data_IF_261344255536
#
_entry.id   IF_261344255536
#
_cell.length_a   1.000
_cell.length_b   1.000
_cell.length_c   1.000
_cell.angle_alpha   90.00
_cell.angle_beta   90.00
_cell.angle_gamma   90.00
#
_symmetry.space_group_name_H-M   'P 1'
#
loop_
_entity.id
_entity.type
_entity.pdbx_description
1 polymer ?
#
# COMPACT_ATOMS: atom_id res chain seq x y z
N UNK A 1 -5.78 -14.69 6.18
CA UNK A 1 -3.94 -13.84 6.04
C UNK A 1 -4.60 -12.22 6.26
N UNK A 2 -3.84 -11.53 6.62
CA UNK A 2 -3.36 -10.07 7.19
C UNK A 2 -2.33 -9.44 6.26
N UNK A 3 -2.50 -8.66 5.01
CA UNK A 3 -1.85 -8.38 4.01
C UNK A 3 -1.63 -7.00 4.30
N UNK A 4 -0.60 -6.78 4.84
CA UNK A 4 -0.02 -5.10 5.35
C UNK A 4 0.75 -4.75 4.47
N UNK A 5 -0.23 -3.38 3.23
CA UNK A 5 0.90 -3.02 2.44
C UNK A 5 1.63 -1.49 3.34
N UNK A 6 2.65 -1.72 3.38
CA UNK A 6 3.48 -0.26 3.83
C UNK A 6 4.08 0.35 2.99
N UNK A 7 4.38 1.83 3.12
CA UNK A 7 5.09 2.77 2.81
C UNK A 7 5.45 3.71 3.80
N UNK A 8 6.02 4.95 3.27
CA UNK A 8 6.67 5.75 3.95
C UNK A 8 5.26 6.63 4.78
N UNK A 9 4.40 7.33 3.84
CA UNK A 9 3.28 8.72 4.61
C UNK A 9 2.44 7.94 4.41
N UNK A 10 1.68 6.69 3.99
CA UNK A 10 0.41 5.87 3.82
C UNK A 10 -0.91 7.01 3.10
N UNK A 11 0.04 7.76 2.31
CA UNK A 11 -1.18 8.48 1.53
C UNK A 11 -1.10 7.83 -0.17
N UNK A 12 -0.05 7.06 -0.57
CA UNK A 12 0.29 7.51 -1.99
C UNK A 12 -0.25 5.77 -1.82
N UNK A 13 1.41 5.35 -2.06
CA UNK A 13 1.98 3.95 -2.69
C UNK A 13 0.91 2.61 -2.06
N UNK A 14 0.90 2.53 -0.68
CA UNK A 14 0.20 1.42 0.08
C UNK A 14 -1.42 1.59 0.01
N UNK A 15 -1.52 2.53 -0.19
CA UNK A 15 -3.61 2.75 -0.26
C UNK A 15 -3.62 2.20 -1.97
N UNK A 16 -2.83 2.60 -2.99
CA UNK A 16 -2.95 2.42 -4.16
C UNK A 16 -2.60 0.91 -4.22
N UNK A 17 -1.62 0.17 -3.30
CA UNK A 17 -1.07 -1.21 -3.85
C UNK A 17 -2.64 -1.81 -3.19
N UNK A 18 -3.31 -1.57 -2.07
CA UNK A 18 -4.06 -2.07 -1.32
C UNK A 18 -5.40 -1.78 -2.27
N UNK A 19 -5.55 -0.71 -2.59
CA UNK A 19 -6.96 -0.59 -3.80
C UNK A 19 -6.48 -1.32 -5.10
N UNK A 20 -5.70 -1.19 -5.60
CA UNK A 20 -5.30 -2.88 -6.98
C UNK A 20 -5.58 -4.12 -6.21
N UNK A 21 -5.37 -4.65 -4.82
CA UNK A 21 -5.65 -5.87 -4.30
C UNK A 21 -7.07 -6.00 -3.96
N UNK A 22 -7.55 -4.94 -3.95
CA UNK A 22 -9.35 -5.63 -3.65
C UNK A 22 -10.19 -5.11 -4.70
N UNK A 23 -9.12 -4.81 -5.93
CA UNK A 23 -10.14 -4.53 -6.94
C UNK A 23 -10.56 -3.18 -7.20
N UNK A 24 -10.43 -2.06 -6.12
CA UNK A 24 -10.79 -0.93 -6.88
C UNK A 24 -10.02 -0.32 -7.78
N UNK A 25 -8.81 -0.86 -8.30
CA UNK A 25 -8.07 -0.51 -9.01
C UNK A 25 -7.58 -1.19 -10.27
N UNK A 26 -7.78 -0.92 -11.93
CA UNK A 26 -7.72 -2.19 -12.46
C UNK A 26 -6.65 -3.06 -12.73
N UNK A 27 -6.37 -4.37 -12.44
CA UNK A 27 -5.37 -5.30 -12.62
C UNK A 27 -4.68 -5.31 -13.88
N UNK A 28 -5.55 -5.52 -14.92
CA UNK A 28 -4.82 -6.04 -16.20
C UNK A 28 -4.76 -4.34 -17.39
N UNK A 29 -5.08 -3.53 -16.68
CA UNK A 29 -4.26 -2.30 -17.48
C UNK A 29 -4.25 -1.36 -16.59
N UNK A 30 -3.35 -0.12 -16.52
CA UNK A 30 -2.91 1.12 -16.56
C UNK A 30 -3.98 1.96 -16.22
N UNK A 31 -4.23 1.82 -14.83
CA UNK A 31 -5.09 2.92 -14.26
C UNK A 31 -4.75 4.31 -14.86
N UNK A 32 -5.92 5.18 -14.58
CA UNK A 32 -5.50 6.76 -15.38
C UNK A 32 -5.64 7.19 -13.49
N UNK A 33 -4.82 8.83 -14.21
CA UNK A 33 -4.70 9.17 -12.80
C UNK A 33 -6.13 9.84 -12.17
N UNK A 34 -7.34 9.93 -12.93
CA UNK A 34 -8.21 10.04 -12.75
C UNK A 34 -8.98 9.04 -11.52
N UNK A 35 -8.96 7.75 -11.93
CA UNK A 35 -8.78 6.56 -11.08
C UNK A 35 -8.19 6.75 -10.36
N UNK A 36 -7.42 6.70 -9.75
CA UNK A 36 -5.87 6.87 -8.70
C UNK A 36 -6.51 7.46 -7.91
N UNK A 37 -6.87 9.05 -8.15
CA UNK A 37 -7.43 9.86 -7.17
C UNK A 37 -8.60 9.86 -6.58
N UNK A 38 -9.30 8.83 -7.30
CA UNK A 38 -10.89 8.19 -7.05
C UNK A 38 -10.92 6.77 -5.76
N UNK A 39 -9.38 6.24 -5.66
CA UNK A 39 -9.13 5.08 -5.21
C UNK A 39 -9.64 5.53 -3.72
N UNK A 40 -9.71 4.45 -2.96
CA UNK A 40 -10.50 4.79 -1.45
C UNK A 40 -9.18 5.28 -0.94
N UNK A 41 -9.13 6.12 -0.30
CA UNK A 41 -8.29 6.93 1.09
C UNK A 41 -6.84 7.70 0.32
N UNK A 42 -7.21 7.41 -0.94
CA UNK A 42 -5.80 8.26 -1.96
C UNK A 42 -5.62 9.72 -1.29
N UNK A 43 -4.15 9.60 -0.92
CA UNK A 43 -3.76 11.34 -0.60
C UNK A 43 -4.55 11.60 0.95
N UNK A 44 -5.22 11.01 1.12
CA UNK A 44 -5.87 11.44 2.54
C UNK A 44 -5.23 11.00 4.33
N UNK A 45 -4.13 10.27 4.25
CA UNK A 45 -3.50 10.10 5.00
C UNK A 45 -2.75 11.56 5.95
N UNK A 46 -2.62 11.40 7.10
CA UNK A 46 -1.89 12.81 7.79
C UNK A 46 -0.72 12.61 8.79
N UNK A 47 0.02 13.01 9.17
CA UNK A 47 1.20 12.50 10.17
C UNK A 47 0.45 12.31 11.24
N UNK A 48 -0.13 12.43 12.03
CA UNK A 48 -1.24 11.66 13.13
C UNK A 48 -1.62 10.14 12.88
N UNK A 49 -1.45 9.82 11.26
CA UNK A 49 -1.55 8.65 10.99
C UNK A 49 -0.29 7.77 10.75
N UNK A 50 1.01 8.35 11.39
CA UNK A 50 1.74 7.35 11.54
C UNK A 50 1.76 6.50 11.94
N UNK A 51 2.52 4.98 11.41
CA UNK A 51 2.57 4.18 12.69
C UNK A 51 1.12 3.35 12.86
N UNK A 52 -0.05 4.02 12.42
CA UNK A 52 -1.47 3.40 12.34
C UNK A 52 -1.51 2.33 11.28
N UNK A 53 -2.13 0.84 11.61
CA UNK A 53 -2.69 0.18 10.79
C UNK A 53 -4.31 0.69 10.58
N UNK A 54 -4.30 1.00 9.09
CA UNK A 54 -5.79 1.00 8.13
C UNK A 54 -6.58 -0.04 7.75
N UNK A 55 -7.52 -0.97 8.37
CA UNK A 55 -8.32 -1.73 7.42
C UNK A 55 -8.52 -1.16 6.02
N UNK A 56 -8.41 -1.98 5.02
CA UNK A 56 -8.87 -1.55 3.65
C UNK A 56 -9.97 -2.21 3.10
N UNK A 57 -10.16 -3.05 3.58
CA UNK A 57 -11.19 -4.41 3.40
C UNK A 57 -10.61 -6.04 3.53
N UNK A 58 -11.90 -6.58 3.01
CA UNK A 58 -11.03 -8.56 2.67
C UNK A 58 -11.01 -8.65 1.08
N UNK A 59 -10.36 -9.62 0.50
CA UNK A 59 -10.76 -9.63 -0.47
C UNK A 59 -11.01 -10.70 -1.07
N UNK A 60 -11.55 -11.27 -2.44
CA UNK A 60 -12.36 -12.70 -2.88
C UNK A 60 -12.00 -13.85 -1.62
N UNK A 61 -10.70 -14.32 -1.52
CA UNK A 61 -10.24 -15.41 -0.49
C UNK A 61 -10.38 -14.79 0.98
N UNK A 62 -10.89 -13.83 1.15
CA UNK A 62 -11.48 -13.34 2.64
C UNK A 62 -10.23 -12.96 3.35
N UNK A 63 -9.35 -12.75 2.78
CA UNK A 63 -7.74 -12.18 3.23
C UNK A 63 -8.11 -10.82 3.38
N UNK A 64 -7.95 -10.20 4.82
CA UNK A 64 -7.68 -8.54 5.52
C UNK A 64 -6.73 -8.05 4.79
N UNK A 65 -7.09 -6.89 3.89
CA UNK A 65 -5.50 -6.13 3.44
C UNK A 65 -6.05 -4.86 4.35
N UNK A 66 -4.57 -4.25 4.82
CA UNK A 66 -4.36 -3.10 5.58
C UNK A 66 -3.14 -2.36 5.12
N UNK A 67 -3.25 -0.69 5.19
CA UNK A 67 -2.26 -0.21 5.11
C UNK A 67 -1.49 0.68 6.59
N UNK A 68 -0.25 0.70 6.21
CA UNK A 68 0.70 1.21 7.38
C UNK A 68 1.79 2.02 6.68
N UNK A 69 1.89 3.40 7.37
CA UNK A 69 3.10 3.99 7.22
C UNK A 69 3.91 4.48 8.25
N UNK A 70 5.45 3.99 7.72
CA UNK A 70 6.25 3.60 8.76
C UNK A 70 7.20 5.06 8.76
N UNK A 71 6.61 5.99 7.79
CA UNK A 71 7.98 6.88 7.93
C UNK A 71 9.67 6.63 7.66
N UNK A 72 10.52 7.47 7.76
CA UNK A 72 12.03 6.91 7.61
C UNK A 72 12.50 5.87 8.42
N UNK A 73 12.00 5.21 9.13
CA UNK A 73 12.53 4.44 10.16
C UNK A 73 11.75 2.87 9.09
N UNK A 74 11.41 2.97 8.41
CA UNK A 74 10.56 2.03 7.58
C UNK A 74 11.53 0.51 7.29
N UNK A 75 13.09 0.56 7.34
CA UNK A 75 13.66 -0.31 7.23
C UNK A 75 13.87 -1.33 8.50
N UNK A 76 13.55 -0.85 9.76
CA UNK A 76 14.13 -1.19 10.85
C UNK A 76 12.70 -1.76 11.36
N UNK A 77 11.45 -0.40 11.28
CA UNK A 77 10.43 -0.55 12.16
C UNK A 77 9.51 -1.99 11.13
N UNK A 78 9.57 -2.19 10.05
CA UNK A 78 8.88 -3.38 9.54
C UNK A 78 9.37 -5.26 10.38
N UNK A 79 10.57 -4.62 10.89
CA UNK A 79 10.81 -5.66 12.15
C UNK A 79 10.08 -5.94 13.56
N UNK A 80 9.94 -4.70 13.84
CA UNK A 80 9.46 -4.43 15.21
C UNK A 80 7.90 -4.42 14.97
N UNK A 81 6.74 -4.32 13.94
CA UNK A 81 5.75 -4.62 13.31
C UNK A 81 6.30 -6.20 13.77
N UNK A 82 6.57 -6.83 13.21
CA UNK A 82 6.48 -8.39 12.95
C UNK A 82 6.49 -9.08 14.08
N UNK A 83 8.14 -8.21 15.08
CA UNK A 83 7.96 -9.29 16.26
C UNK A 83 6.47 -8.66 17.19
N UNK A 84 5.86 -7.13 17.04
CA UNK A 84 4.59 -7.26 18.05
C UNK A 84 3.63 -7.97 17.72
N UNK A 85 3.80 -8.41 16.42
CA UNK A 85 2.72 -9.23 16.05
C UNK A 85 2.93 -10.99 16.73
N UNK A 86 4.04 -10.71 16.50
CA UNK A 86 4.24 -12.48 17.29
C UNK A 86 4.13 -12.46 18.68
N UNK A 87 4.17 -11.11 19.01
CA UNK A 87 4.48 -10.93 21.12
C UNK A 87 2.60 -11.70 20.94
N UNK A 88 1.71 -10.65 20.33
CA UNK A 88 0.18 -11.10 20.97
C UNK A 88 -0.31 -11.95 19.96
N UNK A 89 0.51 -12.74 19.91
CA UNK A 89 0.23 -14.43 19.35
C UNK A 89 0.14 -14.63 17.70
N UNK A 90 0.26 -13.86 16.80
CA UNK A 90 -0.17 -13.90 15.35
C UNK A 90 1.05 -14.58 15.08
N UNK A 91 1.00 -15.59 13.91
CA UNK A 91 2.00 -16.24 13.76
C UNK A 91 2.46 -15.61 12.24
N UNK A 92 3.74 -16.26 11.89
CA UNK A 92 4.46 -15.59 11.01
C UNK A 92 3.40 -15.77 9.49
N UNK A 93 2.86 -17.25 9.99
CA UNK A 93 1.94 -17.70 8.25
C UNK A 93 0.90 -16.73 8.40
N UNK A 94 0.37 -15.78 9.52
CA UNK A 94 -0.96 -15.01 9.58
C UNK A 94 -0.56 -14.13 9.11
N UNK A 95 0.07 -13.25 8.76
CA UNK A 95 0.54 -12.32 8.28
C UNK A 95 1.38 -11.78 6.93
N UNK A 96 1.22 -10.82 6.55
CA UNK A 96 2.48 -10.46 5.21
C UNK A 96 2.85 -9.04 5.16
N UNK A 97 4.05 -8.18 5.46
CA UNK A 97 4.50 -7.26 5.35
C UNK A 97 4.69 -7.15 3.95
N UNK A 98 4.22 -5.93 3.38
CA UNK A 98 4.47 -5.99 1.77
C UNK A 98 5.31 -4.73 1.53
N UNK A 99 6.08 -4.33 1.43
CA UNK A 99 7.11 -2.85 1.06
C UNK A 99 6.48 -2.02 -0.55
N UNK A 100 5.96 -1.16 -0.33
CA UNK A 100 5.67 -0.33 -1.63
C UNK A 100 6.62 0.95 -2.17
N UNK A 101 7.31 1.10 -1.76
CA UNK A 101 8.51 2.13 -1.39
C UNK A 101 8.91 1.60 -3.22
N UNK A 102 9.34 0.81 -3.28
CA UNK A 102 10.04 0.18 -4.49
C UNK A 102 9.47 1.04 -5.65
N UNK A 103 7.77 0.65 -5.60
CA UNK A 103 7.17 1.37 -6.62
C UNK A 103 7.03 2.63 -7.26
N UNK A 104 7.75 3.74 -6.54
CA UNK A 104 7.57 5.03 -5.99
C UNK A 104 8.61 5.50 -6.98
N UNK A 105 8.49 6.78 -8.27
CA UNK A 105 9.02 7.36 -8.83
C UNK A 105 9.15 8.98 -8.10
N UNK A 106 10.07 10.16 -8.43
CA UNK A 106 10.38 10.73 -8.02
C UNK A 106 9.11 12.05 -8.54
N UNK A 107 7.92 12.09 -9.52
CA UNK A 107 6.99 12.53 -9.23
C UNK A 107 5.85 12.50 -8.32
N UNK A 108 5.58 10.86 -7.91
CA UNK A 108 4.70 10.33 -7.02
C UNK A 108 5.44 10.83 -6.10
N UNK A 109 6.87 11.47 -5.43
CA UNK A 109 7.62 11.73 -4.39
C UNK A 109 7.06 13.07 -4.21
N UNK A 110 7.55 14.04 -4.91
CA UNK A 110 7.50 15.45 -5.11
C UNK A 110 6.23 15.89 -5.15
N UNK A 111 4.96 15.27 -5.73
CA UNK A 111 3.59 15.50 -5.68
C UNK A 111 2.85 14.70 -4.03
N UNK A 112 3.35 13.69 -3.67
CA UNK A 112 2.95 13.76 -2.19
C UNK A 112 3.54 14.62 -1.17
N UNK A 113 5.04 14.90 -1.22
CA UNK A 113 5.54 15.95 -0.31
C UNK A 113 5.19 17.53 -0.68
N UNK A 114 4.24 17.79 -1.70
CA UNK A 114 3.99 19.09 -2.07
C UNK A 114 2.43 19.30 -1.70
N UNK A 115 1.96 17.44 -1.86
CA UNK A 115 0.57 17.80 -1.23
C UNK A 115 0.11 17.40 0.46
N UNK A 116 1.13 16.75 1.13
CA UNK A 116 1.10 16.30 2.38
C UNK A 116 1.79 17.57 3.49
N UNK A 117 2.86 18.21 3.03
CA UNK A 117 4.38 18.34 3.54
C UNK A 117 3.45 20.01 3.50
N UNK A 118 3.57 20.28 2.71
CA UNK A 118 3.32 22.30 1.93
C UNK A 118 1.82 22.55 1.81
N UNK A 119 1.10 21.34 1.90
CA UNK A 119 -0.56 22.10 2.05
C UNK A 119 -1.04 21.90 0.33
N UNK A 120 0.11 22.16 -0.59
CA UNK A 120 -0.32 22.39 -2.23
C UNK A 120 -1.25 21.13 -2.70
N UNK A 121 -2.49 20.88 -2.09
CA UNK A 121 -3.46 20.14 -2.45
C UNK A 121 -3.77 19.89 -3.64
N UNK A 122 -4.27 21.11 -4.24
CA UNK A 122 -4.75 21.26 -5.95
C UNK A 122 -3.37 20.95 -7.16
N UNK A 123 -2.51 20.98 -6.69
CA UNK A 123 -1.03 20.61 -7.36
C UNK A 123 -0.19 19.32 -7.18
N UNK A 124 -0.53 19.29 -5.70
CA UNK A 124 0.47 17.86 -5.78
C UNK A 124 -0.35 16.52 -5.79
N UNK A 125 -1.71 16.52 -5.53
CA UNK A 125 -2.82 15.12 -5.59
C UNK A 125 -2.57 15.06 -7.12
N UNK A 126 -2.59 15.79 -8.25
CA UNK A 126 -3.16 15.25 -9.63
C UNK A 126 -1.32 14.45 -10.15
N UNK A 127 -0.06 15.36 -9.48
CA UNK A 127 0.99 15.13 -9.72
C UNK A 127 0.98 13.82 -9.24
N UNK A 128 0.80 13.82 -7.73
CA UNK A 128 0.85 12.21 -7.28
C UNK A 128 0.38 11.24 -8.21
N UNK A 129 -1.03 11.42 -7.95
CA UNK A 129 -1.56 10.55 -9.77
C UNK A 129 -1.25 9.99 -10.40
N UNK A 130 -0.55 11.35 -11.20
CA UNK A 130 0.29 11.14 -12.56
C UNK A 130 1.73 10.33 -12.32
N UNK A 131 2.12 10.72 -11.35
CA UNK A 131 3.62 9.53 -11.04
C UNK A 131 3.27 8.10 -10.76
N UNK A 132 2.10 7.84 -10.22
CA UNK A 132 1.72 6.45 -9.98
C UNK A 132 1.20 5.95 -10.91
N UNK A 133 0.18 6.50 -12.38
CA UNK A 133 0.26 5.62 -13.59
C UNK A 133 1.43 5.70 -13.90
N UNK A 134 2.30 6.36 -14.09
CA UNK A 134 3.68 6.00 -14.90
C UNK A 134 4.40 4.98 -14.18
N UNK A 135 4.18 4.74 -13.19
CA UNK A 135 4.53 3.77 -12.35
C UNK A 135 3.70 2.34 -12.02
N UNK A 136 2.47 2.50 -12.84
CA UNK A 136 1.78 1.37 -12.26
C UNK A 136 2.16 0.11 -12.45
N UNK A 137 2.81 -0.03 -13.57
CA UNK A 137 3.21 -2.16 -14.22
C UNK A 137 3.95 -1.86 -12.88
N UNK A 138 4.34 -1.66 -12.04
CA UNK A 138 5.74 -2.20 -10.39
C UNK A 138 4.02 -2.54 -9.65
N UNK A 139 3.18 -1.29 -9.38
CA UNK A 139 2.10 -2.37 -8.45
C UNK A 139 1.67 -3.22 -9.06
N UNK A 140 1.43 -3.44 -10.33
CA UNK A 140 0.34 -4.79 -10.72
C UNK A 140 1.05 -5.63 -10.75
N UNK A 141 2.85 -5.43 -10.59
CA UNK A 141 3.51 -6.65 -10.83
C UNK A 141 3.72 -7.45 -9.00
N UNK A 142 3.74 -5.77 -7.95
CA UNK A 142 3.71 -6.24 -6.58
C UNK A 142 2.60 -7.00 -6.13
N UNK A 143 1.47 -6.57 -6.58
CA UNK A 143 -0.16 -7.31 -6.22
C UNK A 143 -0.01 -8.74 -6.75
N UNK A 144 0.15 -9.18 -7.91
CA UNK A 144 0.08 -10.02 -8.89
C UNK A 144 1.45 -10.99 -8.09
N UNK A 145 2.72 -10.61 -7.46
CA UNK A 145 3.49 -11.37 -6.68
C UNK A 145 2.81 -11.56 -5.26
N UNK A 146 2.17 -11.03 -4.75
CA UNK A 146 1.58 -11.25 -3.35
C UNK A 146 0.14 -12.05 -3.62
N UNK A 147 -0.48 -12.17 -4.37
CA UNK A 147 -1.48 -12.77 -4.55
C UNK A 147 -0.86 -14.05 -5.22
N UNK A 148 0.00 -14.10 -5.65
CA UNK A 148 0.57 -16.11 -6.40
C UNK A 148 0.91 -16.57 -4.82
N UNK A 149 1.97 -15.60 -4.04
CA UNK A 149 2.89 -16.41 -2.78
C UNK A 149 1.70 -16.93 -2.21
N UNK A 150 0.33 -15.82 -2.20
CA UNK A 150 -0.86 -16.59 -0.99
C UNK A 150 -1.59 -18.11 -1.70
N UNK A 151 -1.57 -17.64 -3.08
CA UNK A 151 -2.34 -18.94 -3.37
C UNK A 151 -1.17 -20.55 -3.25
N UNK A 152 -0.39 -20.39 -3.71
CA UNK A 152 0.63 -21.26 -3.38
C UNK A 152 0.91 -21.90 -1.47
N UNK A 153 1.15 -20.73 -0.69
CA UNK A 153 0.82 -21.62 0.57
C UNK A 153 -0.68 -22.08 1.06
N UNK A 154 -1.66 -21.79 0.53
CA UNK A 154 -2.93 -22.63 0.68
C UNK A 154 -2.64 -23.72 -0.33
N UNK A 155 -2.10 -23.92 -1.56
CA UNK A 155 -1.83 -25.69 -2.10
C UNK A 155 -0.90 -26.27 -0.86
N UNK A 156 -0.07 -25.64 -0.18
CA UNK A 156 0.52 -26.21 0.72
C UNK A 156 0.06 -26.71 2.13
N UNK A 157 -1.14 -26.34 2.26
CA UNK A 157 -1.87 -26.75 3.78
C UNK A 157 -2.98 -27.93 3.46
N UNK A 158 -2.94 -27.94 2.07
CA UNK A 158 -4.48 -28.83 1.52
C UNK A 158 -3.88 -30.17 1.36
#
# INVERSE_FOLDING_TARGET
MKIIYFCWGGAHSSVTAAALHLGHLPIERTASPAEILAAPRFDTASNADMGRLFFMGQDEAGNEVYTLALGGGHKHMKHAVSMALQVVGVDKGEYRLVNCLPCVNLATRIGGFSSRSLGLIRFGRPLAAWGIAKSYSNYQQLVKKVRRSLAQDATFLD
#
